data_IF_622887405860
#
_entry.id   IF_622887405860
#
_cell.length_a   1.000
_cell.length_b   1.000
_cell.length_c   1.000
_cell.angle_alpha   90.00
_cell.angle_beta   90.00
_cell.angle_gamma   90.00
#
_symmetry.space_group_name_H-M   'P 1'
#
loop_
_entity.id
_entity.type
_entity.pdbx_description
1 polymer ?
#
# COMPACT_ATOMS: atom_id res chain seq x y z
N UNK A 1 -27.18 -26.22 -36.10
CA UNK A 1 -27.61 -24.63 -35.99
C UNK A 1 -27.74 -24.52 -34.29
N UNK A 2 -28.41 -24.89 -33.25
CA UNK A 2 -28.37 -24.51 -32.06
C UNK A 2 -27.54 -24.93 -31.35
N UNK A 3 -26.58 -25.77 -31.47
CA UNK A 3 -25.74 -25.81 -30.76
C UNK A 3 -24.10 -25.41 -30.96
N UNK A 4 -24.32 -24.23 -32.09
CA UNK A 4 -22.67 -23.77 -32.66
C UNK A 4 -23.52 -22.46 -32.42
N UNK A 5 -24.55 -21.75 -31.84
CA UNK A 5 -25.26 -20.76 -31.23
C UNK A 5 -25.27 -20.54 -29.82
N UNK A 6 -25.39 -21.55 -29.18
CA UNK A 6 -24.91 -21.84 -27.66
C UNK A 6 -23.46 -21.50 -27.03
N UNK A 7 -22.63 -22.11 -28.14
CA UNK A 7 -21.11 -22.27 -28.28
C UNK A 7 -20.61 -21.11 -28.00
N UNK A 8 -21.19 -19.88 -29.00
CA UNK A 8 -20.50 -18.98 -29.52
C UNK A 8 -20.98 -17.86 -28.59
N UNK A 9 -21.94 -18.01 -27.66
CA UNK A 9 -22.86 -17.47 -26.60
C UNK A 9 -21.23 -17.78 -25.27
N UNK A 10 -21.45 -18.41 -25.00
CA UNK A 10 -20.58 -19.12 -24.14
C UNK A 10 -19.21 -18.71 -24.58
N UNK A 11 -18.49 -18.83 -25.05
CA UNK A 11 -17.27 -17.96 -25.59
C UNK A 11 -17.18 -16.39 -25.58
N UNK A 12 -18.32 -15.39 -26.29
CA UNK A 12 -18.50 -14.43 -25.73
C UNK A 12 -18.52 -13.83 -24.41
N UNK A 13 -19.13 -14.44 -23.71
CA UNK A 13 -19.48 -14.11 -22.39
C UNK A 13 -18.43 -14.81 -21.49
N UNK A 14 -17.44 -15.36 -22.12
CA UNK A 14 -16.19 -15.74 -21.11
C UNK A 14 -14.89 -14.85 -21.12
N UNK A 15 -15.06 -14.38 -22.71
CA UNK A 15 -14.32 -13.64 -23.01
C UNK A 15 -14.28 -11.77 -22.16
N UNK A 16 -15.98 -11.36 -22.29
CA UNK A 16 -16.48 -9.95 -21.25
C UNK A 16 -16.25 -10.34 -20.16
N UNK A 17 -16.28 -11.60 -19.68
CA UNK A 17 -15.87 -11.41 -17.96
C UNK A 17 -14.48 -11.63 -17.50
N UNK A 18 -13.79 -11.58 -18.41
CA UNK A 18 -12.26 -11.25 -18.45
C UNK A 18 -11.90 -9.73 -17.78
N UNK A 19 -11.93 -9.15 -16.90
CA UNK A 19 -11.56 -8.52 -15.84
C UNK A 19 -10.23 -8.79 -15.89
N UNK A 20 -9.73 -6.80 -15.95
CA UNK A 20 -7.97 -6.47 -15.59
C UNK A 20 -7.63 -6.71 -14.16
N UNK A 21 -7.16 -7.76 -14.36
CA UNK A 21 -6.48 -8.03 -12.83
C UNK A 21 -5.32 -6.70 -12.23
N UNK A 22 -5.94 -5.99 -11.12
CA UNK A 22 -5.68 -4.80 -10.82
C UNK A 22 -4.03 -5.60 -10.10
N UNK A 23 -3.25 -6.34 -10.02
CA UNK A 23 -2.24 -6.85 -9.97
C UNK A 23 -0.74 -5.79 -9.21
N UNK A 24 -1.08 -4.31 -10.29
CA UNK A 24 -0.22 -3.68 -10.10
C UNK A 24 -0.61 -2.40 -11.02
N UNK A 25 -1.54 -1.45 -10.27
CA UNK A 25 -1.84 -0.50 -10.91
C UNK A 25 -0.16 0.50 -11.48
N UNK A 26 -0.54 1.23 -12.85
CA UNK A 26 0.93 1.95 -13.04
C UNK A 26 0.51 3.34 -12.34
N UNK A 27 1.72 3.23 -11.42
CA UNK A 27 1.66 4.47 -10.54
C UNK A 27 1.36 5.96 -12.08
N UNK A 28 0.76 7.00 -11.70
CA UNK A 28 0.88 8.33 -12.29
C UNK A 28 2.14 8.95 -12.55
N UNK A 29 2.49 9.19 -14.09
CA UNK A 29 3.28 9.79 -14.44
C UNK A 29 3.65 11.20 -13.81
N UNK A 30 2.69 11.96 -13.05
CA UNK A 30 2.59 12.83 -12.54
C UNK A 30 2.88 13.06 -11.38
N UNK A 31 3.93 11.97 -10.59
CA UNK A 31 4.41 12.06 -9.67
C UNK A 31 5.34 12.77 -9.72
N UNK A 32 5.41 14.36 -9.03
CA UNK A 32 6.59 15.02 -9.01
C UNK A 32 7.74 14.41 -8.96
N UNK A 33 8.94 14.26 -9.84
CA UNK A 33 9.89 13.40 -9.50
C UNK A 33 11.21 14.50 -8.54
N UNK A 34 11.11 13.63 -7.61
CA UNK A 34 11.68 13.99 -6.21
C UNK A 34 13.03 13.16 -6.50
N UNK A 35 13.21 12.38 -7.82
CA UNK A 35 13.94 11.54 -7.82
C UNK A 35 15.47 11.45 -7.62
N UNK A 36 16.14 12.54 -7.55
CA UNK A 36 17.37 13.07 -6.83
C UNK A 36 17.34 13.73 -5.28
N UNK A 37 16.32 13.24 -4.96
CA UNK A 37 16.19 13.55 -2.99
C UNK A 37 15.58 12.30 -2.98
N UNK A 38 16.33 11.51 -1.97
CA UNK A 38 16.25 10.61 -1.03
C UNK A 38 15.75 11.20 0.18
N UNK A 39 14.29 10.96 0.93
CA UNK A 39 13.93 11.79 2.34
C UNK A 39 14.46 10.29 3.07
N UNK A 40 15.72 10.97 3.78
CA UNK A 40 16.36 10.20 5.05
C UNK A 40 14.99 10.53 6.09
N UNK A 41 14.64 9.13 6.46
CA UNK A 41 13.58 9.05 7.63
C UNK A 41 12.37 9.41 7.42
N UNK A 42 11.97 9.65 6.17
CA UNK A 42 10.34 10.06 5.62
C UNK A 42 10.77 11.65 5.76
N UNK A 43 12.13 12.03 5.81
CA UNK A 43 11.93 13.69 6.26
C UNK A 43 12.04 14.26 7.53
N UNK A 44 12.07 12.97 8.75
CA UNK A 44 11.87 13.63 9.78
C UNK A 44 13.22 13.50 10.93
N UNK A 45 14.48 13.39 9.62
CA UNK A 45 15.49 13.54 10.30
C UNK A 45 15.86 11.88 11.05
N UNK A 46 17.66 11.72 11.92
CA UNK A 46 18.08 11.02 12.40
C UNK A 46 17.36 10.21 13.41
N UNK A 47 16.53 8.84 13.64
CA UNK A 47 15.94 8.39 14.52
C UNK A 47 14.64 8.93 14.40
N UNK A 48 13.86 9.67 13.36
CA UNK A 48 12.65 9.54 13.40
C UNK A 48 11.76 9.07 12.29
N UNK A 49 10.30 8.77 12.32
CA UNK A 49 9.73 8.30 10.96
C UNK A 49 8.50 9.26 11.01
N UNK A 50 8.11 8.99 10.11
CA UNK A 50 6.59 9.51 9.52
C UNK A 50 5.67 8.37 9.87
N UNK A 51 4.61 8.86 11.12
CA UNK A 51 3.41 8.60 11.95
C UNK A 51 2.22 8.58 11.06
N UNK A 52 1.31 7.67 11.02
CA UNK A 52 -0.24 7.97 10.55
C UNK A 52 -0.82 9.17 10.34
N UNK A 53 -0.82 10.30 11.02
CA UNK A 53 -0.77 11.88 10.88
C UNK A 53 -0.01 12.58 10.02
N UNK A 54 1.04 11.91 9.88
CA UNK A 54 2.00 13.01 9.07
C UNK A 54 3.14 13.59 9.93
N UNK A 55 2.98 13.66 11.19
CA UNK A 55 3.80 14.04 12.35
C UNK A 55 5.11 12.90 11.62
N UNK A 56 6.11 14.30 12.39
CA UNK A 56 7.37 13.41 12.64
C UNK A 56 7.50 12.53 13.84
N UNK A 57 8.03 11.07 14.45
CA UNK A 57 8.26 10.37 16.00
C UNK A 57 9.44 9.77 15.92
N UNK A 58 9.57 9.35 17.21
CA UNK A 58 10.89 8.75 17.19
C UNK A 58 10.63 7.50 17.01
N UNK A 59 11.68 6.45 16.33
CA UNK A 59 12.07 5.31 16.12
C UNK A 59 11.95 4.29 17.87
N UNK A 60 12.58 4.87 18.36
CA UNK A 60 12.64 3.86 19.34
C UNK A 60 11.37 4.93 20.71
N UNK A 61 10.12 4.72 20.93
CA UNK A 61 9.44 5.43 21.68
C UNK A 61 9.05 4.49 23.06
N UNK A 62 9.90 3.52 22.92
CA UNK A 62 9.05 2.73 23.60
C UNK A 62 10.21 1.55 24.20
N UNK A 63 10.47 1.24 25.52
CA UNK A 63 11.01 0.21 26.10
C UNK A 63 11.25 -0.71 25.76
N UNK A 64 12.37 -1.54 26.02
CA UNK A 64 12.19 -3.46 25.63
C UNK A 64 10.98 -3.85 25.98
N UNK A 65 10.68 -5.07 25.20
CA UNK A 65 9.26 -5.64 26.22
C UNK A 65 8.04 -4.93 25.97
N UNK A 66 7.89 -3.87 24.83
CA UNK A 66 6.68 -2.94 24.48
C UNK A 66 6.73 -2.64 23.04
N UNK A 67 5.73 -2.89 22.72
CA UNK A 67 5.17 -2.28 21.45
C UNK A 67 4.14 -0.60 21.46
N UNK A 68 4.73 0.11 20.17
CA UNK A 68 3.53 1.75 19.96
C UNK A 68 2.36 0.71 19.96
N UNK A 69 1.49 1.49 20.15
CA UNK A 69 0.41 1.24 19.73
C UNK A 69 -0.42 2.13 18.32
N UNK A 70 -1.61 1.55 18.07
CA UNK A 70 -2.41 1.94 16.41
C UNK A 70 -1.86 3.76 16.14
N UNK A 71 -1.75 4.53 17.42
CA UNK A 71 -1.60 5.96 17.65
C UNK A 71 -0.15 6.37 17.57
N UNK A 72 1.12 5.30 18.25
CA UNK A 72 2.22 5.14 18.74
C UNK A 72 1.98 6.36 19.78
N UNK A 73 1.56 6.37 20.37
CA UNK A 73 1.84 8.36 21.76
C UNK A 73 1.74 7.00 22.86
N UNK A 74 0.80 5.75 22.87
CA UNK A 74 1.29 5.01 24.04
C UNK A 74 2.09 3.28 23.91
N UNK A 75 2.72 3.35 24.49
CA UNK A 75 3.30 2.05 24.54
C UNK A 75 2.37 0.97 25.15
N UNK A 76 2.47 -0.59 24.78
CA UNK A 76 1.56 -1.49 25.12
C UNK A 76 2.53 -2.69 25.41
N UNK A 77 2.70 -3.37 26.44
CA UNK A 77 3.78 -4.57 27.05
C UNK A 77 3.01 -6.00 25.74
N UNK A 78 4.50 -6.41 25.17
CA UNK A 78 4.27 -7.70 24.93
C UNK A 78 4.03 -8.99 26.07
N UNK A 79 2.80 -9.10 26.02
CA UNK A 79 2.00 -9.93 26.66
C UNK A 79 2.23 -10.81 25.11
#
# INVERSE_FOLDING_TARGET
MKLLAASALAIGLSLAAMTASQAMPVAPLDQSEHADIIQVYGGCGWGGHRGPYGGCRPLYNCPPGWHPGPAGRRCFRNW
#
